data_IF_032719948465
#
_entry.id   IF_032719948465
#
_cell.length_a   1.000
_cell.length_b   1.000
_cell.length_c   1.000
_cell.angle_alpha   90.00
_cell.angle_beta   90.00
_cell.angle_gamma   90.00
#
_symmetry.space_group_name_H-M   'P 1'
#
loop_
_entity.id
_entity.type
_entity.pdbx_description
1 polymer ?
#
# COMPACT_ATOMS: atom_id res chain seq x y z
N UNK A 1 0.31 10.39 -6.90
CA UNK A 1 -0.05 9.24 -6.46
C UNK A 1 -1.03 8.52 -6.16
N UNK A 2 -1.99 7.49 -6.37
CA UNK A 2 -2.79 7.10 -5.56
C UNK A 2 -2.50 6.34 -3.91
N UNK A 3 -3.31 7.27 -3.22
CA UNK A 3 -2.60 7.21 -1.86
C UNK A 3 -3.12 6.00 -0.94
N UNK A 4 -4.51 5.21 -1.59
CA UNK A 4 -4.77 4.31 -0.71
C UNK A 4 -4.80 3.12 -1.86
N UNK A 5 -4.24 2.60 -2.73
CA UNK A 5 -3.69 1.33 -3.05
C UNK A 5 -4.00 0.43 -1.86
N UNK A 6 -4.72 -0.80 -2.32
CA UNK A 6 -4.28 -2.09 -1.06
C UNK A 6 -4.06 -3.17 -2.19
N UNK A 7 -3.91 -4.38 -1.26
CA UNK A 7 -3.24 -5.70 -1.99
C UNK A 7 -4.77 -6.23 -1.77
N UNK A 8 -4.83 -6.97 -3.33
CA UNK A 8 -6.13 -7.52 -3.55
C UNK A 8 -5.86 -8.78 -3.21
N UNK A 9 -5.13 -9.60 -4.03
CA UNK A 9 -3.89 -11.16 -3.84
C UNK A 9 -2.57 -10.88 -3.81
N UNK A 10 -1.89 -12.04 -3.00
CA UNK A 10 -0.94 -12.54 -3.37
C UNK A 10 -0.56 -14.13 -3.91
N UNK A 11 -0.09 -14.08 -4.96
CA UNK A 11 0.45 -14.87 -5.38
C UNK A 11 1.65 -16.11 -5.18
N UNK A 12 2.08 -16.71 -4.68
CA UNK A 12 3.51 -17.58 -5.13
C UNK A 12 4.35 -17.61 -6.91
N UNK A 13 5.40 -17.45 -7.04
CA UNK A 13 5.78 -18.07 -8.03
C UNK A 13 7.09 -18.24 -7.51
N UNK A 14 6.99 -19.86 -8.20
CA UNK A 14 8.14 -20.78 -7.33
C UNK A 14 8.04 -20.66 -6.05
N UNK A 15 9.76 -20.66 -5.77
CA UNK A 15 10.18 -20.73 -4.01
C UNK A 15 10.28 -19.41 -4.24
N UNK A 16 10.69 -18.64 -5.18
CA UNK A 16 11.61 -17.36 -4.83
C UNK A 16 11.36 -16.05 -4.76
N UNK A 17 9.82 -16.16 -4.86
CA UNK A 17 9.05 -15.12 -5.26
C UNK A 17 7.54 -14.66 -5.24
N UNK A 18 6.86 -13.63 -4.71
CA UNK A 18 5.73 -13.53 -4.93
C UNK A 18 5.13 -12.41 -5.57
N UNK A 19 3.79 -12.66 -6.32
CA UNK A 19 3.31 -11.59 -7.21
C UNK A 19 2.19 -11.03 -6.19
N UNK A 20 2.29 -9.33 -6.55
CA UNK A 20 1.15 -8.63 -5.71
C UNK A 20 0.76 -8.02 -6.60
N UNK A 21 -0.96 -8.34 -6.24
CA UNK A 21 -2.12 -7.84 -7.31
C UNK A 21 -2.81 -6.64 -6.18
N UNK A 22 -2.49 -5.43 -7.09
CA UNK A 22 -2.86 -4.50 -6.41
C UNK A 22 -4.67 -3.90 -6.90
N UNK A 23 -5.34 -3.56 -6.07
CA UNK A 23 -6.36 -3.15 -6.52
C UNK A 23 -6.59 -1.87 -7.35
N UNK A 24 -5.47 -1.11 -8.02
CA UNK A 24 -5.22 0.45 -8.95
C UNK A 24 -5.12 -0.37 -10.24
N UNK A 25 -5.12 -1.59 -10.40
CA UNK A 25 -5.15 -2.26 -12.02
C UNK A 25 -3.51 -2.72 -11.91
N UNK A 26 -2.26 -2.23 -11.07
CA UNK A 26 -1.00 -3.24 -11.37
C UNK A 26 -1.06 -4.43 -10.45
N UNK A 27 -0.73 -5.35 -11.49
CA UNK A 27 -0.83 -6.89 -11.07
C UNK A 27 0.45 -7.71 -11.92
N UNK A 28 1.81 -7.01 -12.30
CA UNK A 28 2.69 -7.24 -12.97
C UNK A 28 3.89 -7.33 -12.13
N UNK A 29 3.94 -6.86 -11.04
CA UNK A 29 5.05 -6.86 -10.20
C UNK A 29 5.28 -8.17 -9.30
N UNK A 30 6.33 -8.67 -9.88
CA UNK A 30 7.35 -10.03 -8.73
C UNK A 30 8.48 -9.40 -8.00
N UNK A 31 7.87 -9.96 -6.87
CA UNK A 31 9.08 -9.33 -5.47
C UNK A 31 9.48 -10.59 -5.08
N UNK A 32 10.87 -10.53 -5.42
CA UNK A 32 11.43 -11.96 -4.81
C UNK A 32 11.62 -11.56 -3.04
N UNK A 33 12.15 -13.19 -2.20
CA UNK A 33 12.53 -12.50 -1.03
C UNK A 33 13.54 -11.65 -0.36
N UNK A 34 15.02 -11.85 -1.60
CA UNK A 34 15.66 -10.66 -0.70
C UNK A 34 15.44 -9.29 -1.24
N UNK A 35 14.58 -9.07 -1.81
CA UNK A 35 14.01 -7.71 -1.96
C UNK A 35 12.58 -7.47 -0.87
N UNK A 36 11.89 -8.02 -0.76
CA UNK A 36 11.04 -7.89 0.37
C UNK A 36 11.29 -7.38 1.45
N UNK A 37 12.73 -8.61 2.08
CA UNK A 37 13.36 -8.36 3.14
C UNK A 37 14.20 -6.83 3.16
N UNK A 38 14.99 -6.78 1.85
CA UNK A 38 15.43 -5.34 1.82
C UNK A 38 14.60 -4.18 2.26
N UNK A 39 13.24 -4.39 1.36
CA UNK A 39 12.48 -3.11 1.90
C UNK A 39 11.52 -2.74 2.70
N UNK A 40 11.65 -4.27 3.74
CA UNK A 40 11.21 -4.70 4.83
C UNK A 40 12.26 -3.51 5.95
N UNK A 41 13.79 -3.99 5.50
CA UNK A 41 14.86 -4.09 6.62
C UNK A 41 14.99 -2.20 6.50
N UNK A 42 14.83 -1.73 5.07
CA UNK A 42 15.06 -0.01 4.48
C UNK A 42 13.58 0.59 4.83
N UNK A 43 12.58 0.29 5.50
CA UNK A 43 11.15 0.96 4.96
C UNK A 43 11.81 1.92 5.65
N UNK A 44 11.95 2.16 6.74
CA UNK A 44 12.22 3.98 7.70
C UNK A 44 12.65 4.98 6.85
N UNK A 45 13.80 4.49 6.14
CA UNK A 45 14.98 5.48 5.61
C UNK A 45 14.21 5.87 3.99
N UNK A 46 13.74 4.44 3.30
CA UNK A 46 12.65 4.67 2.18
C UNK A 46 12.14 5.61 2.37
N UNK A 47 10.87 5.68 3.27
CA UNK A 47 9.90 6.31 4.08
C UNK A 47 10.30 7.74 3.80
N UNK A 48 11.03 8.02 4.75
CA UNK A 48 11.69 9.13 5.33
C UNK A 48 11.86 10.36 4.03
N UNK A 49 12.87 9.50 2.87
CA UNK A 49 12.98 9.85 1.67
C UNK A 49 11.78 10.47 1.19
N UNK A 50 11.08 9.42 0.59
CA UNK A 50 9.70 9.32 -0.18
C UNK A 50 8.81 11.19 0.61
N UNK A 51 8.98 11.02 2.20
CA UNK A 51 8.24 12.68 2.35
C UNK A 51 8.82 13.57 2.14
N UNK A 52 10.27 13.61 2.22
CA UNK A 52 11.06 15.03 2.02
C UNK A 52 10.98 14.88 0.35
N UNK A 53 11.01 14.42 -0.31
CA UNK A 53 10.59 14.18 -1.71
C UNK A 53 8.91 15.21 -1.95
N UNK A 54 8.27 14.31 -1.62
CA UNK A 54 7.28 14.95 -1.58
C UNK A 54 6.70 15.92 -1.13
N UNK A 55 7.61 16.48 0.25
CA UNK A 55 7.27 17.83 0.57
C UNK A 55 8.21 18.75 -0.39
N UNK A 56 9.20 18.57 -0.47
CA UNK A 56 9.82 19.40 -1.94
C UNK A 56 9.17 19.73 -3.17
N UNK A 57 8.45 18.73 -3.48
CA UNK A 57 7.39 18.89 -4.45
C UNK A 57 6.30 19.23 -4.22
N UNK A 58 5.53 20.11 -3.17
CA UNK A 58 4.52 20.61 -2.40
C UNK A 58 3.49 20.09 -2.35
N UNK A 59 3.71 18.73 -2.05
CA UNK A 59 2.65 17.51 -2.25
C UNK A 59 2.34 17.47 -0.58
N UNK A 60 1.22 16.78 -0.33
CA UNK A 60 1.12 16.48 0.72
C UNK A 60 0.20 14.83 0.43
N UNK A 61 0.30 13.96 2.05
CA UNK A 61 0.03 12.44 1.56
C UNK A 61 -1.57 12.77 2.46
N UNK A 62 -2.15 12.26 1.65
CA UNK A 62 -4.00 12.41 2.16
C UNK A 62 -3.90 11.13 2.47
N UNK A 63 -4.18 10.82 4.12
CA UNK A 63 -4.66 9.45 4.46
C UNK A 63 -5.31 9.20 3.95
N UNK A 64 -6.08 7.76 3.27
CA UNK A 64 -6.64 6.79 2.81
C UNK A 64 -8.23 7.50 3.68
N UNK A 65 -9.44 7.55 3.25
CA UNK A 65 -10.16 7.73 4.06
C UNK A 65 -10.88 6.40 5.06
N UNK A 66 -10.30 6.47 6.43
CA UNK A 66 -11.08 5.44 7.23
C UNK A 66 -12.63 5.59 7.11
N UNK A 67 -13.32 4.24 6.07
CA UNK A 67 -14.54 4.57 6.13
C UNK A 67 -15.03 3.32 7.09
N UNK A 68 -14.67 3.74 8.18
CA UNK A 68 -15.57 3.31 9.40
C UNK A 68 -16.13 4.33 10.54
N UNK A 69 -17.54 4.27 9.53
CA UNK A 69 -18.40 4.91 10.09
C UNK A 69 -19.68 3.77 10.48
N UNK A 70 -19.75 3.89 11.97
CA UNK A 70 -21.03 2.86 12.19
C UNK A 70 -22.31 3.54 11.78
N UNK A 71 -23.22 2.45 10.92
CA UNK A 71 -24.48 2.75 10.60
C UNK A 71 -25.36 2.47 11.73
N UNK A 72 -25.70 3.59 12.27
CA UNK A 72 -27.02 3.89 13.25
C UNK A 72 -28.18 3.29 12.39
N UNK A 73 -28.75 2.16 12.65
CA UNK A 73 -29.64 1.36 12.36
C UNK A 73 -31.08 2.23 13.15
N UNK A 74 -31.74 3.66 12.82
CA UNK A 74 -32.84 3.93 13.16
C UNK A 74 -33.89 3.05 12.62
N UNK A 75 -34.08 1.92 13.54
CA UNK A 75 -35.33 1.27 13.08
C UNK A 75 -36.68 2.15 14.23
N UNK A 76 -37.02 3.05 13.64
CA UNK A 76 -38.41 3.79 14.07
C UNK A 76 -39.62 2.65 14.78
N UNK A 77 -39.74 2.78 15.67
CA UNK A 77 -41.07 1.75 16.73
C UNK A 77 -41.73 2.91 17.22
#
# INVERSE_FOLDING_TARGET
GKQAVNIDQIEPVGRYAVRLVFDDGHNTGLYTWPILYDLGLKHESNWRRYLTRLAAAGQRRSSAKSNDEPQEYEEQS
#
